data_IF_474911422318
#
_entry.id   IF_474911422318
#
_cell.length_a   1.000
_cell.length_b   1.000
_cell.length_c   1.000
_cell.angle_alpha   90.00
_cell.angle_beta   90.00
_cell.angle_gamma   90.00
#
_symmetry.space_group_name_H-M   'P 1'
#
loop_
_entity.id
_entity.type
_entity.pdbx_description
1 polymer ?
#
# COMPACT_ATOMS: atom_id res chain seq x y z
N UNK A 1 9.58 -3.97 -3.14
CA UNK A 1 9.90 -2.40 -3.75
C UNK A 1 9.63 -2.46 -5.08
N UNK A 2 7.87 -1.77 -5.51
CA UNK A 2 7.00 -2.03 -6.06
C UNK A 2 7.78 -0.68 -6.96
N UNK A 3 8.17 -0.90 -8.78
CA UNK A 3 8.14 -0.32 -9.40
C UNK A 3 7.01 1.20 -9.77
N UNK A 4 5.73 0.86 -9.87
CA UNK A 4 4.94 2.25 -9.96
C UNK A 4 5.05 2.70 -8.59
N UNK A 5 4.93 2.65 -7.30
CA UNK A 5 5.40 2.84 -6.01
C UNK A 5 6.79 3.82 -6.18
N UNK A 6 7.93 2.91 -6.96
CA UNK A 6 9.23 3.74 -6.89
C UNK A 6 9.21 4.75 -7.86
N UNK A 7 8.44 4.80 -9.00
CA UNK A 7 8.05 5.73 -10.83
C UNK A 7 7.09 7.36 -10.36
N UNK A 8 6.10 6.47 -9.12
CA UNK A 8 5.35 7.57 -8.31
C UNK A 8 6.14 8.42 -7.31
N UNK A 9 6.43 7.54 -6.58
CA UNK A 9 7.69 8.73 -5.70
C UNK A 9 8.79 8.68 -6.00
N UNK A 10 9.22 8.65 -7.37
CA UNK A 10 10.10 8.99 -8.02
C UNK A 10 10.00 10.50 -9.16
N UNK A 11 8.57 10.35 -9.58
CA UNK A 11 8.29 11.49 -9.86
C UNK A 11 7.64 12.57 -9.23
N UNK A 12 7.01 12.01 -8.09
CA UNK A 12 6.67 13.23 -6.79
C UNK A 12 7.92 13.41 -6.00
N UNK A 13 9.28 12.69 -5.60
CA UNK A 13 10.46 12.55 -5.07
C UNK A 13 10.81 13.88 -5.86
N UNK A 14 11.55 14.00 -7.49
CA UNK A 14 11.70 14.53 -8.42
C UNK A 14 10.79 16.25 -8.45
N UNK A 15 9.59 15.94 -8.70
CA UNK A 15 8.61 16.73 -8.49
C UNK A 15 9.32 17.92 -7.26
N UNK A 16 9.31 16.83 -5.99
CA UNK A 16 9.40 17.65 -4.69
C UNK A 16 10.69 18.44 -3.88
N UNK A 17 11.79 17.62 -4.90
CA UNK A 17 13.12 18.26 -5.33
C UNK A 17 13.27 19.53 -6.09
N UNK A 18 13.24 19.00 -6.74
CA UNK A 18 12.76 20.64 -8.08
C UNK A 18 12.23 21.96 -7.44
N UNK A 19 11.03 21.50 -6.70
CA UNK A 19 10.28 22.30 -5.80
C UNK A 19 10.77 22.83 -4.90
N UNK A 20 11.31 22.13 -3.83
CA UNK A 20 12.42 22.39 -3.11
C UNK A 20 13.51 23.70 -3.01
N UNK A 21 14.57 23.36 -4.04
CA UNK A 21 15.19 24.13 -4.74
C UNK A 21 14.96 25.55 -4.82
N UNK A 22 13.05 25.69 -5.45
CA UNK A 22 12.61 27.08 -5.83
C UNK A 22 11.95 27.53 -4.54
N UNK A 23 11.63 26.62 -3.66
CA UNK A 23 10.59 27.61 -2.90
C UNK A 23 11.55 27.59 -1.53
N UNK A 24 12.69 27.74 -1.74
CA UNK A 24 13.12 28.13 -0.58
C UNK A 24 13.18 29.97 -0.09
N UNK A 25 12.40 30.66 -1.46
CA UNK A 25 12.71 31.90 -1.40
C UNK A 25 11.01 32.22 -0.83
N UNK A 26 9.87 31.10 -0.58
CA UNK A 26 8.52 31.63 -0.13
C UNK A 26 7.97 30.55 0.31
N UNK A 27 7.88 30.30 1.88
CA UNK A 27 7.39 29.22 2.61
C UNK A 27 5.91 29.14 2.42
N UNK A 28 4.96 30.12 1.86
CA UNK A 28 3.77 29.93 1.81
C UNK A 28 3.38 29.29 0.55
N UNK A 29 3.85 29.50 -0.70
CA UNK A 29 3.99 28.70 -1.49
C UNK A 29 3.91 27.18 -1.99
N UNK A 30 5.03 26.93 -1.00
CA UNK A 30 5.13 24.85 -0.57
C UNK A 30 4.03 24.75 -0.14
N UNK A 31 3.49 25.29 1.26
CA UNK A 31 2.06 24.83 1.74
C UNK A 31 1.20 24.56 1.24
N UNK A 32 0.85 25.48 0.27
CA UNK A 32 -0.12 25.48 -0.76
C UNK A 32 0.30 24.04 -1.78
N UNK A 33 0.92 23.80 -2.82
CA UNK A 33 1.64 23.04 -3.12
C UNK A 33 1.66 21.58 -2.44
N UNK A 34 2.26 21.35 -1.20
CA UNK A 34 1.94 19.94 -0.59
C UNK A 34 0.42 20.18 -0.47
N UNK A 35 -0.21 21.05 0.25
CA UNK A 35 -1.69 20.72 0.37
C UNK A 35 -2.81 20.44 -0.76
N UNK A 36 -2.49 20.66 -1.94
CA UNK A 36 -2.83 20.40 -3.31
C UNK A 36 -2.63 19.08 -3.87
N UNK A 37 -1.35 18.84 -3.53
CA UNK A 37 -0.72 17.65 -4.22
C UNK A 37 -1.60 16.54 -2.77
N UNK A 38 -1.96 16.91 -1.80
CA UNK A 38 -2.51 15.93 -1.19
C UNK A 38 -3.67 15.56 -1.14
N UNK A 39 -4.63 16.48 -1.38
CA UNK A 39 -5.72 17.01 -2.06
C UNK A 39 -6.36 16.20 -3.12
N UNK A 40 -5.27 15.66 -4.43
CA UNK A 40 -5.49 15.43 -5.53
C UNK A 40 -5.30 13.93 -5.19
N UNK A 41 -4.35 13.73 -4.40
CA UNK A 41 -4.55 12.00 -3.78
C UNK A 41 -5.48 11.27 -3.38
N UNK A 42 -6.27 12.33 -2.26
CA UNK A 42 -7.52 11.90 -1.94
C UNK A 42 -8.96 11.93 -2.72
N UNK A 43 -9.08 12.75 -4.23
CA UNK A 43 -10.06 12.85 -4.68
C UNK A 43 -9.60 11.38 -5.39
N UNK A 44 -8.23 10.85 -5.88
CA UNK A 44 -8.06 9.59 -6.36
C UNK A 44 -8.74 8.68 -5.95
N UNK A 45 -8.02 8.41 -4.38
CA UNK A 45 -8.77 7.40 -3.94
C UNK A 45 -10.12 7.20 -3.54
N UNK A 46 -10.73 8.65 -3.28
CA UNK A 46 -12.29 8.70 -3.42
C UNK A 46 -12.86 8.40 -4.91
N UNK A 47 -12.38 8.40 -5.87
CA UNK A 47 -12.66 8.08 -7.41
C UNK A 47 -12.37 6.44 -7.62
N UNK A 48 -11.94 5.70 -6.45
CA UNK A 48 -11.10 4.14 -6.47
C UNK A 48 -10.65 3.87 -7.85
N UNK A 49 -9.30 5.20 -8.32
CA UNK A 49 -7.98 5.09 -8.59
C UNK A 49 -6.97 4.62 -8.20
N UNK A 50 -6.48 4.80 -7.07
CA UNK A 50 -5.78 4.52 -6.28
C UNK A 50 -6.48 4.14 -4.73
N UNK A 51 -5.35 3.33 -3.97
CA UNK A 51 -6.06 3.11 -2.32
C UNK A 51 -4.61 3.48 -1.74
N UNK A 52 -4.79 4.79 -0.45
CA UNK A 52 -4.00 5.14 0.23
C UNK A 52 -3.92 4.67 1.53
N UNK A 53 -2.36 4.01 1.58
CA UNK A 53 -2.66 3.36 3.16
C UNK A 53 -1.46 4.20 4.32
N UNK A 54 -2.13 4.06 5.35
CA UNK A 54 -1.52 4.82 6.42
C UNK A 54 -0.93 4.16 7.69
N UNK A 55 0.25 4.28 8.19
CA UNK A 55 0.76 4.37 9.44
C UNK A 55 -0.13 3.88 10.51
N UNK A 56 -0.15 2.64 10.75
CA UNK A 56 -1.07 1.88 12.33
C UNK A 56 -0.96 3.36 13.40
N UNK A 57 0.49 3.93 13.28
CA UNK A 57 0.15 4.76 14.41
C UNK A 57 -0.12 6.07 14.40
N UNK A 58 -1.01 6.56 13.14
CA UNK A 58 -1.38 7.86 12.65
C UNK A 58 -2.51 8.28 12.98
N UNK A 59 -2.91 9.24 14.14
CA UNK A 59 -4.45 9.27 14.80
C UNK A 59 -4.87 10.38 13.31
N UNK A 60 -4.45 11.45 12.47
CA UNK A 60 -4.63 11.99 11.80
C UNK A 60 -4.20 11.46 10.52
N UNK A 61 -4.82 11.03 9.77
CA UNK A 61 -4.82 10.54 8.37
C UNK A 61 -4.81 11.78 7.54
N UNK A 62 -5.99 12.44 7.45
CA UNK A 62 -6.53 13.09 6.26
C UNK A 62 -5.68 14.63 6.29
N UNK A 63 -4.50 14.77 6.79
CA UNK A 63 -3.60 15.71 6.74
C UNK A 63 -2.15 15.59 6.47
N UNK A 64 -2.29 13.88 6.61
CA UNK A 64 -0.62 13.52 6.26
C UNK A 64 -0.46 12.87 4.65
N UNK A 65 0.54 12.79 4.22
CA UNK A 65 1.04 11.71 3.34
C UNK A 65 0.88 10.47 3.27
N UNK A 66 0.22 9.81 2.37
CA UNK A 66 0.27 8.21 3.01
C UNK A 66 1.22 7.93 2.31
N UNK A 67 1.58 6.45 3.29
CA UNK A 67 3.13 5.85 3.30
C UNK A 67 3.06 4.57 2.10
N UNK A 68 1.57 4.35 1.91
CA UNK A 68 1.79 3.30 0.58
C UNK A 68 0.45 4.16 -0.08
N UNK A 69 0.64 3.19 -1.67
CA UNK A 69 -0.39 3.86 -2.63
C UNK A 69 0.09 2.21 -3.40
N UNK A 70 -1.83 2.08 -3.40
CA UNK A 70 -1.54 1.18 -4.64
C UNK A 70 -2.61 1.44 -5.04
N UNK A 71 -2.56 0.87 -6.31
CA UNK A 71 -3.70 0.94 -7.52
C UNK A 71 -4.55 -0.08 -7.55
N UNK A 72 -5.47 0.89 -7.76
CA UNK A 72 -7.22 0.22 -7.23
C UNK A 72 -7.19 -1.56 -7.59
N UNK A 73 -6.91 -1.67 -8.89
CA UNK A 73 -6.82 -2.83 -9.48
C UNK A 73 -5.86 -3.19 -10.31
N UNK A 74 -5.79 -4.72 -10.10
CA UNK A 74 -4.34 -5.16 -10.52
C UNK A 74 -4.12 -5.39 -12.17
N UNK A 75 -5.33 -5.24 -12.91
CA UNK A 75 -5.56 -5.03 -14.09
C UNK A 75 -5.27 -3.35 -15.00
N UNK A 76 -5.66 -2.48 -13.77
CA UNK A 76 -5.30 -1.25 -14.35
C UNK A 76 -3.79 -1.09 -14.02
N UNK A 77 -3.41 -1.78 -12.71
CA UNK A 77 -1.66 -1.48 -12.37
C UNK A 77 -0.70 -2.66 -13.74
N UNK A 78 -1.13 -3.41 -14.24
CA UNK A 78 -0.44 -4.08 -15.63
C UNK A 78 -0.85 -3.01 -16.82
N UNK A 79 -1.69 -2.27 -17.06
CA UNK A 79 -2.21 -1.54 -17.75
C UNK A 79 -1.36 -0.11 -17.97
N UNK A 80 -1.30 0.39 -17.22
CA UNK A 80 -0.34 1.91 -17.40
C UNK A 80 1.20 1.26 -17.25
N UNK A 81 1.61 0.41 -16.61
CA UNK A 81 2.97 0.00 -16.25
C UNK A 81 3.51 -0.21 -17.61
N UNK A 82 4.49 0.53 -18.13
CA UNK A 82 5.60 0.25 -19.40
C UNK A 82 6.24 -0.81 -19.30
N UNK A 83 6.59 -1.50 -17.97
CA UNK A 83 7.43 -2.32 -18.00
C UNK A 83 6.44 -3.41 -17.03
N UNK A 84 7.14 -4.83 -17.19
CA UNK A 84 6.60 -6.01 -16.09
C UNK A 84 6.27 -5.34 -14.58
N UNK A 85 5.52 -5.91 -14.41
CA UNK A 85 5.10 -5.43 -12.72
C UNK A 85 5.97 -6.50 -11.74
N UNK A 86 6.01 -5.91 -10.95
CA UNK A 86 7.06 -6.95 -9.75
C UNK A 86 5.60 -7.64 -9.03
N UNK A 87 5.84 -9.24 -9.20
CA UNK A 87 4.92 -10.00 -8.72
C UNK A 87 4.53 -9.77 -7.19
N UNK A 88 5.18 -8.92 -6.52
CA UNK A 88 5.22 -8.57 -5.22
C UNK A 88 4.45 -7.48 -5.20
N UNK A 89 4.40 -6.70 -5.88
CA UNK A 89 3.75 -5.71 -5.87
C UNK A 89 2.30 -6.05 -6.49
N UNK A 90 2.09 -6.83 -6.83
CA UNK A 90 0.77 -7.43 -7.53
C UNK A 90 -0.42 -7.95 -6.71
N UNK A 91 0.55 -8.74 -6.00
CA UNK A 91 0.03 -9.63 -4.54
C UNK A 91 -0.19 -8.36 -3.50
N UNK A 92 0.57 -7.76 -3.28
CA UNK A 92 0.14 -6.51 -2.15
C UNK A 92 -0.79 -5.69 -2.74
N UNK A 93 -1.44 -5.18 -3.99
CA UNK A 93 -2.33 -4.57 -4.79
C UNK A 93 -3.31 -5.55 -4.45
N UNK A 94 -3.18 -6.66 -4.69
CA UNK A 94 -4.38 -7.47 -4.84
C UNK A 94 -5.19 -7.47 -3.31
N UNK A 95 -4.17 -7.78 -2.53
CA UNK A 95 -4.63 -8.35 -0.93
C UNK A 95 -4.98 -7.00 -0.27
N UNK A 96 -4.54 -5.84 -0.53
CA UNK A 96 -5.51 -4.28 -0.37
C UNK A 96 -6.63 -3.88 -1.05
N UNK A 97 -6.51 -4.62 -2.16
CA UNK A 97 -8.27 -3.73 -3.19
C UNK A 97 -8.85 -5.11 -2.23
N UNK A 98 -8.81 -6.09 -2.24
CA UNK A 98 -9.64 -7.15 -1.69
C UNK A 98 -10.31 -6.65 -0.03
N UNK A 99 -9.48 -6.46 1.01
CA UNK A 99 -9.51 -6.26 2.29
C UNK A 99 -9.70 -4.84 2.58
N UNK A 100 -9.55 -4.04 1.36
CA UNK A 100 -10.17 -2.44 1.52
C UNK A 100 -11.87 -2.33 1.81
N UNK A 101 -12.67 -3.55 0.62
CA UNK A 101 -13.62 -3.34 0.60
C UNK A 101 -14.95 -3.47 1.88
N UNK A 102 -14.15 -3.95 2.90
CA UNK A 102 -15.44 -4.38 4.07
C UNK A 102 -14.21 -4.30 5.76
N UNK A 103 -13.00 -4.15 5.55
CA UNK A 103 -12.04 -3.73 6.64
C UNK A 103 -10.85 -2.48 6.74
N UNK A 104 -10.45 -2.11 7.57
CA UNK A 104 -9.46 -1.00 7.94
C UNK A 104 -8.14 -1.49 7.39
N UNK A 105 -7.38 -1.14 6.22
CA UNK A 105 -5.99 -1.73 6.00
C UNK A 105 -5.22 -0.97 6.45
N UNK A 106 -4.18 -0.65 7.25
CA UNK A 106 -3.07 -0.36 7.90
C UNK A 106 -1.38 -0.56 7.41
N UNK A 107 -0.74 0.17 6.92
CA UNK A 107 0.55 -0.34 7.07
C UNK A 107 1.38 -0.71 8.22
N UNK A 108 1.92 -1.95 8.46
CA UNK A 108 2.26 -2.45 9.35
C UNK A 108 4.01 -2.16 9.28
N UNK A 109 4.67 -1.23 10.67
CA UNK A 109 5.95 -0.86 10.30
C UNK A 109 6.78 -2.07 10.91
N UNK A 110 6.71 -2.27 11.60
CA UNK A 110 7.45 -3.11 12.67
C UNK A 110 7.37 -4.66 12.06
N UNK A 111 6.21 -5.29 11.76
CA UNK A 111 6.12 -6.37 11.95
C UNK A 111 4.75 -7.00 10.30
N UNK A 112 5.28 -7.80 9.18
CA UNK A 112 4.41 -7.83 8.66
C UNK A 112 4.38 -6.56 7.45
N UNK A 113 3.32 -7.09 6.36
CA UNK A 113 2.81 -5.80 5.61
C UNK A 113 2.03 -5.00 5.92
N UNK A 114 0.88 -5.09 6.37
CA UNK A 114 -0.35 -4.80 6.61
C UNK A 114 -1.09 -5.21 7.81
N UNK A 115 -1.67 -4.34 8.07
CA UNK A 115 -2.69 -4.28 10.16
C UNK A 115 -3.96 -4.34 9.41
N UNK A 116 -4.96 -5.35 9.81
CA UNK A 116 -6.14 -5.51 9.69
C UNK A 116 -7.05 -5.51 10.79
N UNK A 117 -8.18 -4.19 10.45
CA UNK A 117 -9.06 -3.79 11.66
C UNK A 117 -8.23 -3.96 12.90
N UNK A 118 -6.57 -3.16 12.87
CA UNK A 118 -5.94 -2.98 14.36
C UNK A 118 -6.11 -4.34 15.01
N UNK A 119 -6.19 -5.28 14.45
CA UNK A 119 -6.23 -6.48 15.16
C UNK A 119 -5.05 -7.95 14.38
N UNK A 120 -5.19 -8.28 12.90
CA UNK A 120 -4.22 -8.90 12.39
C UNK A 120 -3.27 -8.41 11.71
N UNK A 121 -2.08 -8.98 12.14
CA UNK A 121 -1.24 -8.74 11.19
C UNK A 121 -0.83 -9.64 10.22
N UNK A 122 -0.91 -9.24 8.77
CA UNK A 122 -0.91 -9.48 7.65
C UNK A 122 0.48 -9.61 6.89
N UNK A 123 0.96 -10.88 6.43
CA UNK A 123 2.31 -10.91 5.25
C UNK A 123 2.15 -11.30 4.35
N UNK A 124 2.45 -10.55 3.50
CA UNK A 124 1.92 -11.41 1.69
C UNK A 124 3.16 -11.38 0.91
N UNK A 125 3.11 -12.92 0.25
CA UNK A 125 4.05 -13.34 -0.62
C UNK A 125 4.31 -14.25 -1.51
N UNK A 126 4.61 -15.25 -1.84
CA UNK A 126 4.46 -16.26 -2.50
C UNK A 126 4.59 -17.58 -1.98
N UNK A 127 5.20 -18.83 -2.29
CA UNK A 127 4.56 -20.03 -1.72
C UNK A 127 5.93 -20.34 -0.80
N UNK A 128 7.05 -20.12 -0.90
CA UNK A 128 7.84 -20.24 -0.12
C UNK A 128 7.73 -18.71 1.11
N UNK A 129 7.08 -18.27 0.80
CA UNK A 129 7.41 -17.14 2.13
C UNK A 129 7.20 -17.60 3.75
N UNK A 130 8.11 -17.07 4.75
CA UNK A 130 8.46 -17.65 5.57
C UNK A 130 7.50 -17.31 6.97
N UNK A 131 7.52 -17.35 8.17
CA UNK A 131 6.85 -16.88 9.15
C UNK A 131 8.26 -15.75 9.99
N UNK A 132 9.21 -15.42 9.62
CA UNK A 132 10.51 -14.77 10.24
C UNK A 132 9.73 -13.25 10.64
N UNK A 133 9.20 -12.81 9.17
CA UNK A 133 8.75 -11.24 9.80
C UNK A 133 7.87 -11.13 10.79
N UNK A 134 6.83 -11.90 10.65
CA UNK A 134 5.56 -11.98 11.83
C UNK A 134 5.72 -13.13 13.27
N UNK A 135 6.76 -13.43 13.28
CA UNK A 135 7.30 -14.57 14.78
C UNK A 135 6.79 -14.04 15.92
N UNK A 136 6.63 -14.50 16.62
CA UNK A 136 5.89 -14.08 18.16
C UNK A 136 4.84 -12.74 18.21
N UNK A 137 4.21 -12.84 17.15
CA UNK A 137 2.50 -11.83 16.65
C UNK A 137 1.77 -12.49 16.55
N UNK A 138 0.98 -12.81 18.19
CA UNK A 138 -0.57 -12.92 17.87
C UNK A 138 -1.20 -12.83 16.79
N UNK A 139 -2.11 -13.37 16.38
CA UNK A 139 -3.55 -12.96 15.04
C UNK A 139 -2.36 -12.86 14.56
N UNK A 140 -1.75 -13.42 13.71
CA UNK A 140 -0.72 -13.52 12.37
C UNK A 140 -1.29 -14.53 11.36
N UNK A 141 -0.98 -13.44 10.17
CA UNK A 141 -1.08 -14.50 8.75
C UNK A 141 -0.39 -14.33 8.00
N UNK A 142 0.12 -15.56 6.97
CA UNK A 142 0.67 -14.83 5.63
C UNK A 142 -0.11 -15.74 4.65
N UNK A 143 -0.34 -14.59 4.06
CA UNK A 143 -1.43 -14.97 2.70
C UNK A 143 0.03 -15.41 1.48
N UNK A 144 -0.33 -16.41 0.78
CA UNK A 144 0.85 -17.03 0.39
C UNK A 144 0.32 -17.11 -1.00
N UNK A 145 0.49 -16.77 -2.32
CA UNK A 145 0.42 -16.97 -3.86
C UNK A 145 1.15 -18.15 -4.24
N UNK A 146 0.49 -19.04 -5.17
CA UNK A 146 0.77 -20.61 -5.44
C UNK A 146 0.41 -21.62 -4.24
N UNK A 147 -0.60 -21.10 -3.50
CA UNK A 147 -0.95 -22.45 -2.82
C UNK A 147 -2.69 -22.59 -2.99
N UNK A 148 -3.02 -24.02 -2.99
CA UNK A 148 -4.13 -24.17 -3.10
C UNK A 148 -5.04 -24.44 -2.02
N UNK A 149 -4.39 -24.83 -0.73
CA UNK A 149 -5.19 -24.84 0.77
C UNK A 149 -4.53 -24.53 1.51
N UNK A 150 -4.91 -23.82 2.76
CA UNK A 150 -4.82 -23.47 4.10
C UNK A 150 -3.42 -24.65 4.75
N UNK A 151 -2.49 -24.16 5.44
CA UNK A 151 -1.38 -24.72 6.15
C UNK A 151 -0.99 -23.90 7.48
N UNK A 152 -1.96 -24.14 8.80
CA UNK A 152 -1.94 -23.31 9.91
C UNK A 152 -2.33 -21.89 9.58
N UNK A 153 -1.31 -20.96 9.83
CA UNK A 153 -1.51 -19.83 9.87
C UNK A 153 -1.28 -19.32 8.05
N UNK A 154 -0.66 -19.88 7.50
CA UNK A 154 -0.25 -19.82 5.63
C UNK A 154 -1.90 -20.16 4.90
N UNK A 155 -2.34 -18.46 4.41
CA UNK A 155 -3.68 -18.86 3.72
C UNK A 155 -3.43 -18.62 2.32
N UNK A 156 -3.96 -19.10 1.35
CA UNK A 156 -4.15 -18.84 -0.34
C UNK A 156 -4.39 -17.58 0.00
N UNK A 157 -3.56 -16.59 -0.97
CA UNK A 157 -3.90 -15.13 -0.98
C UNK A 157 -5.11 -14.98 -2.27
N UNK A 158 -5.75 -15.63 -2.77
CA UNK A 158 -6.61 -15.88 -3.99
C UNK A 158 -8.13 -16.19 -2.99
N UNK A 159 -8.18 -16.56 -1.67
CA UNK A 159 -9.28 -16.82 -0.78
C UNK A 159 -9.66 -15.11 -0.13
N UNK A 160 -8.95 -14.50 -0.43
CA UNK A 160 -9.07 -13.28 0.03
C UNK A 160 -10.16 -12.43 -1.01
N UNK A 161 -10.18 -12.97 -2.21
CA UNK A 161 -11.31 -12.53 -3.13
C UNK A 161 -12.94 -12.92 -2.94
N UNK A 162 -13.12 -13.41 -1.99
CA UNK A 162 -14.42 -13.87 -0.96
C UNK A 162 -14.78 -13.17 0.10
N UNK A 163 -13.89 -12.38 0.46
CA UNK A 163 -14.23 -11.46 1.49
C UNK A 163 -15.50 -10.40 1.14
N UNK A 164 -15.59 -9.99 0.35
CA UNK A 164 -16.40 -8.83 -0.47
C UNK A 164 -18.12 -9.09 -0.27
#
# INVERSE_FOLDING_TARGET
>A
MSVVTDILQQKVSVATDKFQQKCRSQPTFFVCYAQFSINLLYMLDKASLIKMIFEESKTIKKLQKPDKLYIENTNTLHAISSHSVDIGTVRETFCVNQLSHNHEVEYSKQKGDFLIDRKYTVEVGGRNKGFTQISGVENSFILADDIESPFGRKLPLWTMGFLY
#
